data_IF_835469974850
#
_entry.id   IF_835469974850
#
_cell.length_a   1.000
_cell.length_b   1.000
_cell.length_c   1.000
_cell.angle_alpha   90.00
_cell.angle_beta   90.00
_cell.angle_gamma   90.00
#
_symmetry.space_group_name_H-M   'P 1'
#
loop_
_entity.id
_entity.type
_entity.pdbx_description
1 polymer ?
#
# COMPACT_ATOMS: atom_id res chain seq x y z
N UNK A 1 -41.36 11.46 55.63
CA UNK A 1 -41.63 11.05 54.37
C UNK A 1 -41.13 12.41 53.35
N UNK A 2 -41.32 13.43 53.76
CA UNK A 2 -41.33 14.55 52.58
C UNK A 2 -40.22 14.93 52.13
N UNK A 3 -38.98 14.72 53.15
CA UNK A 3 -37.70 15.00 52.40
C UNK A 3 -36.60 13.73 51.79
N UNK A 4 -37.46 12.92 51.64
CA UNK A 4 -36.60 12.03 50.83
C UNK A 4 -37.28 11.88 49.31
N UNK A 5 -38.58 12.39 49.18
CA UNK A 5 -39.05 12.46 47.68
C UNK A 5 -38.19 14.03 47.02
N UNK A 6 -37.75 15.07 47.59
CA UNK A 6 -37.17 15.73 46.84
C UNK A 6 -35.79 15.70 46.70
N UNK A 7 -35.11 14.59 47.05
CA UNK A 7 -33.86 14.40 46.92
C UNK A 7 -33.45 13.47 45.00
N UNK A 8 -34.82 12.79 45.45
CA UNK A 8 -35.62 11.68 44.15
C UNK A 8 -35.66 12.63 42.56
N UNK A 9 -36.40 13.51 43.13
CA UNK A 9 -36.88 14.60 42.04
C UNK A 9 -35.65 15.47 41.57
N UNK A 10 -34.56 15.77 42.67
CA UNK A 10 -33.34 16.56 41.87
C UNK A 10 -32.34 15.56 41.35
N UNK A 11 -32.67 14.29 41.42
CA UNK A 11 -31.62 13.34 40.89
C UNK A 11 -32.25 13.03 39.87
N UNK A 12 -33.89 12.82 39.30
CA UNK A 12 -34.19 12.97 38.10
C UNK A 12 -34.18 13.67 37.25
N UNK A 13 -33.89 15.25 37.64
CA UNK A 13 -33.78 16.12 36.86
C UNK A 13 -32.52 16.35 35.93
N UNK A 14 -31.25 15.87 37.04
CA UNK A 14 -30.15 15.93 36.52
C UNK A 14 -29.74 14.87 35.66
N UNK A 15 -30.71 14.14 34.91
CA UNK A 15 -30.65 13.15 33.97
C UNK A 15 -31.28 13.24 32.58
N UNK A 16 -32.43 14.63 32.71
CA UNK A 16 -32.71 15.52 31.67
C UNK A 16 -31.94 16.52 31.30
N UNK A 17 -31.10 16.80 31.58
CA UNK A 17 -30.11 18.00 30.92
C UNK A 17 -28.50 17.12 30.53
N UNK A 18 -28.75 16.03 29.92
CA UNK A 18 -27.15 15.57 28.89
C UNK A 18 -28.48 15.89 27.51
N UNK A 19 -28.13 16.64 27.19
CA UNK A 19 -27.44 17.35 25.67
C UNK A 19 -29.10 17.65 24.48
N UNK A 20 -29.89 18.44 24.65
CA UNK A 20 -30.67 18.67 23.74
C UNK A 20 -29.63 19.22 22.67
N UNK A 21 -28.60 18.79 22.32
CA UNK A 21 -27.68 19.23 21.14
C UNK A 21 -28.99 20.15 19.60
N UNK A 22 -28.37 20.77 19.96
CA UNK A 22 -29.19 21.78 18.72
C UNK A 22 -29.25 21.26 16.99
N UNK A 23 -30.24 20.34 16.86
CA UNK A 23 -30.58 20.52 15.47
C UNK A 23 -30.03 19.90 14.71
N UNK A 24 -28.77 19.36 14.56
CA UNK A 24 -27.74 18.36 13.48
C UNK A 24 -27.00 17.58 14.29
N UNK A 25 -27.95 16.40 15.06
CA UNK A 25 -27.70 15.82 15.99
C UNK A 25 -27.03 14.01 14.82
N UNK A 26 -25.15 14.47 14.42
CA UNK A 26 -24.48 13.75 13.57
C UNK A 26 -24.02 12.56 14.82
N UNK A 27 -24.37 11.59 14.72
CA UNK A 27 -24.21 10.51 15.83
C UNK A 27 -22.54 10.76 15.75
N UNK A 28 -21.73 10.71 16.74
CA UNK A 28 -20.26 10.36 16.58
C UNK A 28 -19.88 9.13 15.67
N UNK A 29 -19.19 9.06 14.56
CA UNK A 29 -18.36 8.32 13.97
C UNK A 29 -17.29 7.49 14.31
N UNK A 30 -17.86 6.30 14.29
CA UNK A 30 -16.68 5.42 14.33
C UNK A 30 -15.20 5.62 13.69
N UNK A 31 -15.74 5.34 12.03
CA UNK A 31 -14.43 6.11 11.24
C UNK A 31 -14.70 7.51 10.60
N UNK A 32 -13.34 8.21 10.63
CA UNK A 32 -13.72 9.20 10.34
C UNK A 32 -14.64 10.00 8.88
N UNK A 33 -14.00 9.21 7.97
CA UNK A 33 -14.79 9.26 6.58
C UNK A 33 -15.60 8.03 5.98
N UNK A 34 -16.46 7.81 5.10
CA UNK A 34 -16.33 6.91 4.23
C UNK A 34 -15.02 6.81 3.19
N UNK A 35 -15.14 5.82 2.82
CA UNK A 35 -14.33 5.44 1.40
C UNK A 35 -13.58 4.35 1.82
N UNK A 36 -12.33 4.26 1.08
CA UNK A 36 -11.56 2.33 1.38
C UNK A 36 -10.10 3.03 1.83
N UNK A 37 -9.70 2.49 3.01
CA UNK A 37 -8.64 2.44 3.76
C UNK A 37 -7.73 1.43 3.33
N UNK A 38 -6.67 1.38 2.69
CA UNK A 38 -5.74 0.41 2.14
C UNK A 38 -4.47 0.24 3.35
N UNK A 39 -3.87 -0.71 3.89
CA UNK A 39 -3.06 -0.33 3.98
C UNK A 39 -1.88 -1.97 3.46
N UNK A 40 -0.76 -2.15 3.98
CA UNK A 40 -0.10 -2.95 3.04
C UNK A 40 1.07 -3.75 4.51
N UNK A 41 2.12 -4.77 3.84
CA UNK A 41 3.24 -5.16 4.76
C UNK A 41 3.92 -5.87 3.30
N UNK A 42 5.49 -4.99 3.61
CA UNK A 42 6.26 -5.48 2.63
C UNK A 42 6.58 -6.87 3.06
N UNK A 43 7.06 -8.03 2.19
CA UNK A 43 7.42 -9.82 2.83
C UNK A 43 8.12 -9.70 1.63
N UNK A 44 8.65 -11.46 1.90
CA UNK A 44 9.04 -12.31 0.99
C UNK A 44 8.57 -13.63 0.94
N UNK A 45 8.58 -14.31 -0.37
CA UNK A 45 8.30 -15.53 -0.69
C UNK A 45 9.03 -16.81 -1.26
N UNK A 46 8.88 -18.51 -0.31
CA UNK A 46 9.82 -18.94 -0.86
C UNK A 46 9.84 -19.37 -2.17
N UNK A 47 10.71 -19.15 -3.24
CA UNK A 47 10.45 -19.81 -4.52
C UNK A 47 11.68 -20.91 -4.37
N UNK A 48 11.21 -22.13 -5.20
CA UNK A 48 12.80 -23.06 -5.70
C UNK A 48 12.96 -22.15 -7.14
N UNK A 49 14.53 -21.96 -7.57
CA UNK A 49 15.02 -21.87 -8.79
C UNK A 49 15.81 -23.29 -9.02
N UNK A 50 16.01 -23.68 -10.33
CA UNK A 50 17.43 -24.58 -10.28
C UNK A 50 18.58 -23.83 -11.44
N UNK A 51 19.21 -24.30 -10.62
CA UNK A 51 20.66 -23.94 -11.07
C UNK A 51 21.77 -24.53 -12.34
N UNK A 52 22.80 -24.22 -12.54
CA UNK A 52 22.76 -24.66 -13.62
C UNK A 52 22.83 -26.17 -13.99
N UNK A 53 23.63 -26.91 -12.74
CA UNK A 53 23.86 -28.47 -12.67
C UNK A 53 22.47 -29.37 -12.37
N UNK A 54 21.38 -28.65 -12.60
CA UNK A 54 19.73 -28.84 -12.33
C UNK A 54 19.28 -29.18 -11.07
N UNK A 55 20.71 -28.74 -9.50
CA UNK A 55 19.77 -28.56 -8.36
C UNK A 55 18.98 -27.29 -8.38
N UNK A 56 17.73 -27.98 -7.43
CA UNK A 56 16.88 -27.34 -6.92
C UNK A 56 17.45 -26.25 -5.14
N UNK A 57 17.18 -24.74 -5.71
CA UNK A 57 17.95 -23.99 -3.99
C UNK A 57 16.51 -23.45 -4.27
N UNK A 58 16.22 -23.34 -2.92
CA UNK A 58 15.24 -22.12 -2.07
C UNK A 58 15.50 -20.72 -1.65
N UNK A 59 15.11 -19.79 -3.25
CA UNK A 59 15.31 -18.62 -2.28
C UNK A 59 14.06 -17.57 -1.81
N UNK A 60 14.27 -16.22 -1.02
CA UNK A 60 13.48 -15.46 -1.05
C UNK A 60 13.05 -14.55 -2.21
N UNK A 61 11.81 -14.29 -2.40
CA UNK A 61 11.66 -13.23 -3.65
C UNK A 61 10.84 -12.12 -2.64
N UNK A 62 10.98 -10.86 -3.40
CA UNK A 62 10.42 -9.66 -2.94
C UNK A 62 8.73 -9.84 -3.23
N UNK A 63 7.36 -9.69 -2.21
CA UNK A 63 6.59 -9.72 -2.13
C UNK A 63 5.51 -8.52 -1.24
N UNK A 64 4.32 -8.37 -1.88
CA UNK A 64 3.67 -7.57 -0.46
C UNK A 64 2.09 -7.82 -0.69
N UNK A 65 1.84 -7.25 0.87
CA UNK A 65 0.84 -7.54 0.49
C UNK A 65 -0.20 -6.57 0.90
N UNK A 66 -1.66 -6.41 0.54
CA UNK A 66 -2.32 -5.62 0.50
C UNK A 66 -3.76 -5.62 1.11
N UNK A 67 -4.51 -4.51 1.86
CA UNK A 67 -5.61 -5.07 2.78
C UNK A 67 -6.49 -3.93 2.38
N UNK A 68 -7.72 -3.50 1.58
CA UNK A 68 -8.32 -2.58 1.97
C UNK A 68 -9.53 -3.16 2.58
N UNK A 69 -9.91 -2.13 3.29
CA UNK A 69 -11.40 -1.62 3.76
C UNK A 69 -12.45 -0.94 3.82
N UNK A 70 -13.55 -0.90 2.56
CA UNK A 70 -14.17 0.11 2.38
C UNK A 70 -15.18 0.32 4.13
N UNK A 71 -15.52 1.40 3.99
CA UNK A 71 -16.20 1.92 4.99
C UNK A 71 -17.31 3.33 3.84
N UNK A 72 -18.60 2.35 4.39
CA UNK A 72 -19.51 3.60 4.36
C UNK A 72 -20.54 3.62 5.45
N UNK A 73 -21.17 4.92 5.59
CA UNK A 73 -22.28 4.83 6.66
C UNK A 73 -21.63 4.66 7.75
N UNK A 74 -20.29 4.86 8.34
CA UNK A 74 -19.82 4.68 9.63
C UNK A 74 -20.13 2.70 9.74
N UNK A 75 -20.12 2.42 8.28
CA UNK A 75 -19.91 0.44 8.74
C UNK A 75 -18.92 -0.32 7.60
N UNK A 76 -18.28 -1.36 8.22
CA UNK A 76 -17.75 -2.21 7.16
C UNK A 76 -18.63 -2.36 6.41
N UNK A 77 -18.26 -2.40 4.83
CA UNK A 77 -19.14 -2.69 3.75
C UNK A 77 -18.09 -4.05 2.83
N UNK A 78 -16.92 -3.70 3.04
CA UNK A 78 -15.70 -4.60 2.25
C UNK A 78 -14.83 -4.75 2.86
N UNK A 79 -13.89 -6.07 2.57
CA UNK A 79 -13.20 -6.27 2.82
C UNK A 79 -12.34 -7.23 1.70
N UNK A 80 -10.80 -6.64 0.99
CA UNK A 80 -10.75 -6.98 -0.12
C UNK A 80 -9.07 -7.26 0.15
N UNK A 81 -8.06 -8.18 0.31
CA UNK A 81 -7.12 -8.64 0.71
C UNK A 81 -6.34 -9.14 -0.78
N UNK A 82 -5.58 -8.67 -1.18
CA UNK A 82 -4.41 -9.36 -1.96
C UNK A 82 -3.24 -9.23 -2.11
N UNK A 83 -2.30 -9.99 -2.95
CA UNK A 83 -1.08 -10.46 -2.63
C UNK A 83 -0.60 -10.42 -4.36
N UNK A 84 0.59 -9.43 -4.24
CA UNK A 84 1.58 -9.80 -5.26
C UNK A 84 3.07 -9.98 -5.05
N UNK A 85 3.47 -10.72 -5.12
CA UNK A 85 4.96 -11.46 -5.69
C UNK A 85 6.03 -11.40 -6.90
N UNK A 86 7.26 -11.31 -6.63
CA UNK A 86 8.34 -11.48 -7.68
C UNK A 86 8.80 -12.79 -8.19
N UNK A 87 8.91 -13.19 -9.27
CA UNK A 87 9.47 -14.21 -9.88
C UNK A 87 10.79 -14.27 -9.83
N UNK A 88 12.41 -14.93 -9.87
CA UNK A 88 13.30 -15.22 -9.35
C UNK A 88 13.82 -15.89 -10.66
N UNK A 89 14.91 -14.76 -11.81
CA UNK A 89 15.14 -15.54 -13.09
C UNK A 89 17.06 -15.86 -12.22
N UNK A 90 17.57 -17.23 -12.30
CA UNK A 90 19.40 -17.04 -11.93
C UNK A 90 19.70 -16.34 -13.66
N UNK A 91 20.78 -15.64 -12.90
CA UNK A 91 21.68 -15.63 -13.96
C UNK A 91 23.38 -16.07 -13.66
N UNK A 92 23.68 -16.60 -15.20
CA UNK A 92 25.08 -17.76 -14.64
C UNK A 92 25.89 -17.30 -15.79
N UNK A 93 27.45 -17.08 -15.51
CA UNK A 93 28.47 -16.84 -15.96
C UNK A 93 28.65 -17.81 -17.28
N UNK A 94 29.80 -18.06 -18.16
CA UNK A 94 30.37 -18.91 -19.26
C UNK A 94 29.90 -20.23 -18.56
N UNK A 95 30.78 -20.45 -17.22
CA UNK A 95 31.41 -21.25 -16.80
C UNK A 95 30.42 -21.94 -16.01
N UNK A 96 28.93 -21.50 -15.83
CA UNK A 96 27.88 -21.91 -15.40
C UNK A 96 27.62 -21.53 -13.85
N UNK A 97 28.34 -20.87 -13.49
CA UNK A 97 28.52 -20.46 -11.63
C UNK A 97 27.40 -18.97 -11.87
N UNK A 98 26.37 -19.10 -10.76
CA UNK A 98 25.57 -18.06 -10.53
C UNK A 98 26.06 -16.70 -10.23
N UNK A 99 25.99 -15.82 -10.87
CA UNK A 99 26.31 -14.57 -10.58
C UNK A 99 25.42 -13.32 -10.48
N UNK A 100 24.12 -13.78 -10.73
CA UNK A 100 23.14 -12.96 -10.13
C UNK A 100 21.74 -13.59 -10.27
N UNK A 101 20.57 -12.75 -9.14
CA UNK A 101 19.30 -13.22 -9.58
C UNK A 101 18.54 -12.21 -10.19
N UNK A 102 17.78 -12.07 -11.16
CA UNK A 102 16.61 -11.12 -11.44
C UNK A 102 15.46 -11.73 -10.90
N UNK A 103 15.02 -10.41 -10.15
CA UNK A 103 14.05 -10.49 -9.87
C UNK A 103 12.58 -9.91 -10.57
N UNK A 104 11.40 -9.94 -10.77
CA UNK A 104 10.54 -9.38 -11.64
C UNK A 104 9.21 -9.44 -10.98
N UNK A 105 8.49 -8.15 -10.59
CA UNK A 105 7.18 -8.43 -10.21
C UNK A 105 6.10 -9.00 -10.85
N UNK A 106 5.37 -10.00 -10.53
CA UNK A 106 4.69 -10.60 -11.22
C UNK A 106 3.58 -9.39 -12.26
N UNK A 107 2.86 -9.59 -13.21
CA UNK A 107 2.34 -8.51 -14.11
C UNK A 107 0.39 -9.13 -13.08
N UNK A 108 0.12 -9.93 -12.59
CA UNK A 108 -0.99 -10.48 -12.00
C UNK A 108 -0.69 -10.46 -10.55
N UNK A 109 -1.92 -9.73 -9.69
CA UNK A 109 -1.65 -10.31 -8.27
C UNK A 109 -2.13 -11.75 -8.04
N UNK A 110 -1.74 -12.57 -7.22
CA UNK A 110 -2.54 -13.64 -7.01
C UNK A 110 -4.25 -13.56 -6.66
N UNK A 111 -4.95 -12.70 -6.79
CA UNK A 111 -6.45 -12.34 -7.04
C UNK A 111 -6.64 -12.10 -8.42
N UNK A 112 -5.14 -11.31 -9.19
CA UNK A 112 -5.92 -11.00 -10.49
C UNK A 112 -5.75 -12.66 -11.48
N UNK A 113 -4.74 -13.14 -11.20
CA UNK A 113 -4.56 -14.61 -11.94
C UNK A 113 -5.49 -15.77 -11.10
N UNK A 114 -6.55 -15.38 -9.79
CA UNK A 114 -7.58 -16.53 -9.74
C UNK A 114 -7.22 -17.72 -10.26
N UNK A 115 -7.75 -18.52 -11.04
CA UNK A 115 -7.62 -20.09 -11.40
C UNK A 115 -5.98 -20.34 -11.87
N UNK A 116 -5.23 -19.18 -12.64
CA UNK A 116 -4.08 -19.33 -12.78
C UNK A 116 -3.09 -19.26 -12.02
N UNK A 117 -3.12 -19.08 -11.12
CA UNK A 117 -2.41 -19.35 -9.29
C UNK A 117 -1.94 -20.54 -9.09
N UNK A 118 -3.34 -21.56 -9.49
CA UNK A 118 -3.19 -23.14 -9.67
C UNK A 118 -2.12 -23.55 -8.28
N UNK A 119 -3.01 -23.04 -7.39
CA UNK A 119 -2.78 -23.47 -6.09
C UNK A 119 -3.85 -25.00 -5.50
N UNK A 120 -4.89 -24.87 -5.81
CA UNK A 120 -5.53 -26.21 -6.30
C UNK A 120 -5.68 -26.99 -5.69
N UNK A 121 -4.12 -28.13 -6.63
CA UNK A 121 -4.18 -29.07 -6.29
C UNK A 121 -2.56 -29.27 -4.90
N UNK A 122 -2.08 -27.84 -4.89
CA UNK A 122 -1.20 -27.90 -3.55
C UNK A 122 -2.04 -27.91 -2.00
N UNK A 123 -3.55 -27.11 -2.33
CA UNK A 123 -4.36 -26.40 -0.90
C UNK A 123 -5.14 -27.55 -0.60
N UNK A 124 -5.24 -27.96 0.97
CA UNK A 124 -6.84 -28.92 1.05
C UNK A 124 -8.11 -28.18 0.92
N UNK A 125 -8.26 -26.51 0.63
CA UNK A 125 -9.12 -26.24 1.12
C UNK A 125 -9.09 -25.10 -0.88
N UNK A 126 -8.57 -25.85 -1.60
CA UNK A 126 -9.04 -24.82 -3.34
C UNK A 126 -8.17 -23.69 -3.31
N UNK A 127 -8.47 -22.84 -4.30
CA UNK A 127 -7.67 -22.55 -4.84
C UNK A 127 -7.61 -21.05 -3.69
N UNK A 128 -6.37 -19.81 -4.01
CA UNK A 128 -6.46 -18.71 -3.00
C UNK A 128 -6.86 -17.60 -3.05
N UNK A 129 -7.81 -17.42 -3.91
CA UNK A 129 -8.43 -16.54 -4.23
C UNK A 129 -10.04 -17.29 -3.52
N UNK A 130 -10.16 -18.12 -3.53
CA UNK A 130 -11.68 -18.58 -2.55
C UNK A 130 -11.72 -18.77 -0.96
N UNK A 131 -10.25 -19.27 -1.20
CA UNK A 131 -9.82 -18.71 0.85
C UNK A 131 -9.54 -17.67 0.90
N UNK A 132 -9.41 -16.31 0.17
CA UNK A 132 -9.32 -15.20 0.58
C UNK A 132 -10.42 -14.41 0.76
N UNK A 133 -11.62 -14.72 -0.29
CA UNK A 133 -12.61 -14.71 -0.66
C UNK A 133 -13.50 -15.44 1.11
N UNK A 134 -13.36 -16.47 1.48
CA UNK A 134 -13.80 -16.77 2.63
C UNK A 134 -13.37 -15.94 3.87
N UNK A 135 -11.82 -15.89 3.87
CA UNK A 135 -11.75 -14.83 5.08
C UNK A 135 -12.33 -13.62 4.93
N UNK A 136 -12.52 -12.76 3.98
CA UNK A 136 -12.94 -11.82 3.74
C UNK A 136 -14.15 -11.51 4.65
N UNK A 137 -15.23 -12.62 4.32
CA UNK A 137 -16.54 -12.88 4.21
C UNK A 137 -16.47 -13.35 5.51
N UNK A 138 -15.78 -14.07 6.60
CA UNK A 138 -16.30 -13.90 7.33
C UNK A 138 -15.80 -12.86 8.53
N UNK A 139 -14.81 -12.21 8.37
CA UNK A 139 -14.49 -11.05 8.97
C UNK A 139 -15.66 -9.67 8.83
N UNK A 140 -16.38 -10.11 7.88
CA UNK A 140 -17.42 -9.02 7.38
C UNK A 140 -18.61 -9.46 8.08
N UNK A 141 -18.92 -10.40 8.53
CA UNK A 141 -20.26 -11.16 9.17
C UNK A 141 -19.82 -11.53 10.57
N UNK A 142 -18.57 -11.66 11.40
CA UNK A 142 -18.28 -11.69 12.38
C UNK A 142 -17.82 -10.11 13.14
N UNK A 143 -17.63 -8.96 12.58
CA UNK A 143 -16.58 -8.50 12.95
C UNK A 143 -15.53 -8.92 13.76
N UNK A 144 -15.10 -9.19 13.51
CA UNK A 144 -13.94 -9.97 13.99
C UNK A 144 -12.71 -10.41 12.90
N UNK A 145 -11.69 -10.24 13.40
CA UNK A 145 -10.48 -9.89 12.15
C UNK A 145 -9.32 -10.88 12.80
N UNK A 146 -9.83 -12.61 12.40
CA UNK A 146 -9.26 -13.25 13.03
C UNK A 146 -8.83 -14.50 11.69
N UNK A 147 -8.27 -15.60 11.89
CA UNK A 147 -7.81 -16.86 11.39
C UNK A 147 -9.21 -17.71 11.79
N UNK A 148 -9.64 -18.37 10.17
CA UNK A 148 -11.00 -19.05 10.25
C UNK A 148 -10.42 -21.23 9.94
N UNK A 149 -10.85 -21.53 10.88
CA UNK A 149 -10.59 -23.12 10.21
C UNK A 149 -10.89 -23.55 8.75
N UNK A 150 -11.86 -22.78 7.84
CA UNK A 150 -11.70 -23.17 6.51
C UNK A 150 -11.01 -23.06 5.38
N UNK A 151 -10.30 -22.11 6.24
CA UNK A 151 -8.89 -21.34 5.18
C UNK A 151 -7.60 -22.73 5.66
N UNK A 152 -6.58 -22.78 4.57
CA UNK A 152 -5.52 -23.37 4.73
C UNK A 152 -4.55 -22.50 4.32
N UNK A 153 -4.38 -21.65 3.53
CA UNK A 153 -3.25 -19.95 3.27
C UNK A 153 -2.98 -19.67 4.46
N UNK A 154 -1.56 -19.57 5.02
CA UNK A 154 -0.99 -18.69 5.83
C UNK A 154 -1.77 -16.87 6.02
N UNK A 155 -2.38 -16.85 7.16
CA UNK A 155 -3.19 -15.50 7.45
C UNK A 155 -2.67 -14.52 8.13
N UNK A 156 -1.41 -14.86 9.10
CA UNK A 156 -0.93 -13.92 9.79
C UNK A 156 -1.06 -12.42 8.80
N UNK A 157 -0.23 -12.27 8.24
CA UNK A 157 0.02 -11.15 7.34
C UNK A 157 -1.29 -10.55 6.68
N UNK A 158 -2.43 -11.12 6.41
CA UNK A 158 -3.52 -10.49 6.32
C UNK A 158 -4.40 -9.99 7.34
N UNK A 159 -3.96 -10.52 8.31
CA UNK A 159 -4.90 -10.47 9.76
C UNK A 159 -4.37 -8.73 10.38
N UNK A 160 -3.03 -9.16 10.13
CA UNK A 160 -2.02 -7.57 10.65
C UNK A 160 -2.59 -6.52 9.56
N UNK A 161 -2.25 -6.84 8.05
CA UNK A 161 -2.49 -5.69 7.43
C UNK A 161 -3.93 -5.31 7.30
N UNK A 162 -5.34 -6.01 7.56
CA UNK A 162 -6.23 -5.63 7.80
C UNK A 162 -6.68 -4.97 8.97
N UNK A 163 -6.35 -5.50 10.41
CA UNK A 163 -5.93 -4.57 11.46
C UNK A 163 -5.30 -2.89 11.28
N UNK A 164 -4.57 -3.02 10.10
CA UNK A 164 -3.36 -2.06 10.11
C UNK A 164 -4.97 -0.90 9.36
N UNK A 165 -5.21 -1.80 8.42
CA UNK A 165 -6.49 -0.19 7.52
C UNK A 165 -7.70 -0.26 8.26
N UNK A 166 -8.12 -1.19 8.97
CA UNK A 166 -8.99 -0.70 9.98
C UNK A 166 -8.91 0.45 10.99
N UNK A 167 -7.50 0.27 11.50
CA UNK A 167 -7.01 1.11 12.29
C UNK A 167 -6.45 2.84 11.79
N UNK A 168 -6.09 3.05 10.36
CA UNK A 168 -5.68 3.92 9.30
C UNK A 168 -7.56 4.66 8.81
N UNK A 169 -8.66 3.93 9.17
CA UNK A 169 -10.01 4.17 9.30
C UNK A 169 -10.82 4.91 10.31
N UNK A 170 -10.13 4.63 11.40
CA UNK A 170 -10.31 5.14 12.61
C UNK A 170 -9.60 6.19 12.97
N UNK A 171 -8.55 6.35 12.55
CA UNK A 171 -7.28 7.57 12.67
C UNK A 171 -7.12 8.50 11.67
N UNK A 172 -8.57 8.96 10.82
CA UNK A 172 -8.43 9.17 9.64
C UNK A 172 -6.84 9.77 9.10
N UNK A 173 -5.98 8.11 9.01
CA UNK A 173 -5.19 8.08 7.90
C UNK A 173 -5.66 7.72 6.69
N UNK A 174 -5.04 7.96 5.63
CA UNK A 174 -5.12 7.10 4.32
C UNK A 174 -4.14 6.88 3.05
N UNK A 175 -4.12 6.22 2.58
CA UNK A 175 -2.98 5.63 1.63
C UNK A 175 -3.25 5.00 0.65
N UNK A 176 -2.00 4.61 0.05
CA UNK A 176 -2.32 3.74 -1.68
C UNK A 176 -1.10 3.42 -1.85
N UNK A 177 -0.68 1.89 -2.78
CA UNK A 177 0.64 1.71 -2.74
C UNK A 177 -0.04 1.12 -4.60
N UNK A 178 1.21 1.14 -5.16
CA UNK A 178 1.33 1.34 -7.16
C UNK A 178 2.71 0.21 -6.93
N UNK A 179 2.67 -0.14 -8.11
CA UNK A 179 4.24 -0.61 -8.51
C UNK A 179 4.61 -0.01 -9.56
N UNK A 180 5.63 0.99 -9.40
CA UNK A 180 6.26 1.35 -10.95
C UNK A 180 6.83 2.54 -10.33
N UNK A 181 7.86 3.00 -10.46
CA UNK A 181 9.00 3.70 -10.60
C UNK A 181 10.07 3.12 -10.91
N UNK A 182 11.22 4.20 -11.79
CA UNK A 182 12.52 4.18 -11.71
C UNK A 182 12.88 2.54 -12.34
N UNK A 183 13.45 1.88 -13.44
CA UNK A 183 13.88 0.71 -13.90
C UNK A 183 12.86 -0.73 -13.86
N UNK A 184 11.90 -0.07 -13.64
CA UNK A 184 10.52 -1.53 -14.07
C UNK A 184 9.95 -1.96 -12.24
N UNK A 185 10.47 -2.22 -11.41
CA UNK A 185 9.99 -2.71 -10.24
C UNK A 185 9.87 -1.99 -8.67
N UNK A 186 10.03 -0.21 -9.40
CA UNK A 186 10.36 0.67 -7.38
C UNK A 186 8.38 0.17 -6.98
N UNK A 187 8.40 0.15 -5.64
CA UNK A 187 6.91 0.31 -5.37
C UNK A 187 6.57 1.54 -4.63
N UNK A 188 6.07 2.13 -5.09
CA UNK A 188 5.62 3.93 -4.37
C UNK A 188 4.33 3.74 -4.03
N UNK A 189 4.70 4.57 -2.81
CA UNK A 189 3.14 4.68 -2.28
C UNK A 189 2.64 6.36 -1.78
N UNK A 190 1.81 6.53 -1.33
CA UNK A 190 1.46 7.86 -0.37
C UNK A 190 0.21 7.61 0.41
N UNK A 191 0.85 8.11 0.93
CA UNK A 191 -0.03 8.44 2.63
C UNK A 191 -0.79 10.31 3.03
N UNK A 192 -1.53 10.03 3.67
CA UNK A 192 -1.82 11.22 4.46
C UNK A 192 -2.91 11.50 5.29
N UNK A 193 -3.87 12.57 5.38
CA UNK A 193 -4.98 12.22 6.55
C UNK A 193 -5.98 12.59 5.46
N UNK A 194 -6.97 12.50 6.59
CA UNK A 194 -8.30 12.60 5.86
C UNK A 194 -9.48 13.36 7.23
N UNK A 195 -10.14 14.17 6.89
CA UNK A 195 -11.08 14.45 8.01
C UNK A 195 -12.52 14.20 8.23
N UNK A 196 -13.18 14.74 9.32
CA UNK A 196 -15.00 14.09 9.12
C UNK A 196 -15.70 14.31 7.95
N UNK A 197 -15.06 15.40 7.20
CA UNK A 197 -15.84 16.10 5.49
C UNK A 197 -15.62 15.22 4.56
N UNK A 198 -14.24 14.13 4.91
CA UNK A 198 -13.90 13.53 3.61
C UNK A 198 -12.39 14.11 3.13
N UNK A 199 -12.42 15.37 3.36
CA UNK A 199 -11.08 16.06 3.02
C UNK A 199 -9.81 15.45 3.49
N UNK A 200 -9.09 15.39 2.27
CA UNK A 200 -7.47 14.82 2.41
C UNK A 200 -6.26 15.95 2.71
N UNK A 201 -5.76 15.55 3.27
CA UNK A 201 -4.41 16.45 3.45
C UNK A 201 -2.81 16.36 4.01
N UNK A 202 -1.90 17.06 4.09
CA UNK A 202 -0.81 16.09 4.79
C UNK A 202 -0.10 15.23 3.78
N UNK A 203 -0.58 14.91 2.82
CA UNK A 203 0.26 13.96 1.56
C UNK A 203 1.54 13.95 1.62
N UNK A 204 2.21 12.77 1.97
CA UNK A 204 3.46 12.53 1.58
C UNK A 204 3.95 11.46 0.51
N UNK A 205 4.48 10.84 -0.15
CA UNK A 205 4.97 10.24 -1.32
C UNK A 205 6.23 9.74 -0.42
N UNK A 206 6.14 8.39 -0.96
CA UNK A 206 7.97 7.53 -1.03
C UNK A 206 7.79 5.84 -1.41
N UNK A 207 8.86 5.64 -1.51
CA UNK A 207 9.06 4.84 -2.83
C UNK A 207 10.74 3.58 -1.89
N UNK A 208 9.68 2.34 -1.73
CA UNK A 208 10.84 0.99 -2.06
C UNK A 208 11.61 0.69 -2.99
N UNK A 209 12.73 0.96 -3.56
CA UNK A 209 13.53 0.78 -4.93
C UNK A 209 13.86 -1.32 -4.63
N UNK A 210 12.76 -1.24 -5.93
CA UNK A 210 13.35 -3.15 -6.52
C UNK A 210 14.70 -2.72 -6.94
N UNK A 211 15.79 -4.05 -6.40
CA UNK A 211 16.77 -4.02 -7.32
C UNK A 211 17.88 -3.29 -7.21
N UNK A 212 17.65 -1.85 -6.73
CA UNK A 212 18.78 -0.73 -6.65
C UNK A 212 19.75 -1.48 -5.58
N UNK A 213 20.57 -2.40 -5.85
CA UNK A 213 21.67 -3.20 -5.14
C UNK A 213 21.37 -3.27 -3.62
N UNK A 214 21.15 -3.71 -3.08
CA UNK A 214 21.13 -4.36 -1.51
C UNK A 214 22.71 -4.63 -0.92
N UNK A 215 23.02 -3.31 -0.66
CA UNK A 215 24.08 -2.69 0.17
C UNK A 215 25.27 -3.87 -0.88
N UNK A 216 25.28 -3.94 -2.19
CA UNK A 216 25.79 -5.78 -2.64
C UNK A 216 26.40 -6.69 -1.51
N UNK A 217 25.50 -6.91 -0.60
CA UNK A 217 26.21 -7.66 0.84
C UNK A 217 26.89 -8.82 -0.18
N UNK A 218 28.01 -9.06 0.62
CA UNK A 218 29.31 -10.02 0.15
C UNK A 218 28.77 -11.31 0.20
N UNK A 219 29.04 -12.21 -0.41
CA UNK A 219 28.74 -13.55 -0.78
C UNK A 219 27.44 -14.03 -1.16
N UNK A 220 26.15 -12.95 -1.22
CA UNK A 220 24.75 -13.20 -1.98
C UNK A 220 24.83 -14.78 -2.82
N UNK A 221 25.50 -14.51 -3.36
CA UNK A 221 25.92 -15.68 -4.73
C UNK A 221 27.19 -16.61 -4.42
N UNK A 222 27.39 -16.61 -3.17
CA UNK A 222 28.17 -17.50 -2.75
C UNK A 222 27.69 -18.84 -1.74
N UNK A 223 27.49 -19.74 -2.74
CA UNK A 223 26.84 -20.84 -1.85
C UNK A 223 27.65 -21.43 -0.67
N UNK A 224 28.57 -20.75 -0.04
CA UNK A 224 29.21 -21.24 1.36
C UNK A 224 28.43 -20.10 1.98
N UNK A 225 28.10 -19.00 2.07
CA UNK A 225 28.09 -17.77 2.67
C UNK A 225 26.69 -17.94 3.55
N UNK A 226 26.64 -17.16 4.64
CA UNK A 226 25.25 -17.04 5.34
C UNK A 226 24.03 -16.15 4.96
N UNK A 227 24.33 -15.40 3.81
CA UNK A 227 22.95 -14.55 3.07
C UNK A 227 22.60 -15.87 1.47
N UNK A 228 23.04 -16.65 0.94
CA UNK A 228 23.24 -17.39 0.14
C UNK A 228 21.85 -16.87 -0.12
N UNK A 229 21.43 -16.41 -1.22
CA UNK A 229 20.25 -16.32 -1.68
C UNK A 229 19.11 -15.57 -0.94
N UNK A 230 19.31 -14.99 -0.25
CA UNK A 230 18.43 -14.38 0.79
C UNK A 230 17.97 -12.95 0.28
N UNK A 231 17.03 -12.47 -0.28
CA UNK A 231 16.24 -11.64 -0.69
C UNK A 231 15.92 -11.04 0.69
N UNK A 232 15.96 -9.79 0.97
CA UNK A 232 15.62 -8.83 2.13
C UNK A 232 14.88 -7.62 1.71
N UNK A 233 13.93 -6.91 2.33
CA UNK A 233 13.54 -5.32 1.72
C UNK A 233 14.79 -4.42 2.45
N UNK A 234 15.20 -3.46 1.53
CA UNK A 234 15.61 -2.31 2.71
C UNK A 234 14.99 -1.51 3.26
N UNK A 235 15.61 -1.30 4.38
CA UNK A 235 15.12 -0.84 5.75
C UNK A 235 15.01 0.87 5.07
N UNK A 236 15.72 1.90 4.33
CA UNK A 236 15.86 2.74 3.70
C UNK A 236 15.38 2.81 2.58
N UNK A 237 14.24 3.87 2.53
CA UNK A 237 13.55 4.30 1.78
C UNK A 237 14.39 5.26 0.52
N UNK A 238 13.88 5.13 -0.91
CA UNK A 238 14.20 5.90 -1.58
C UNK A 238 14.47 7.45 -1.41
N UNK A 239 13.68 8.04 -0.40
CA UNK A 239 13.14 9.20 0.14
C UNK A 239 14.69 9.08 1.04
N UNK A 240 15.11 8.34 1.77
CA UNK A 240 16.28 8.16 2.81
C UNK A 240 17.72 8.05 2.15
N UNK A 241 17.62 7.25 0.51
CA UNK A 241 18.90 6.81 0.08
C UNK A 241 19.82 7.41 -1.17
N UNK A 242 18.56 8.39 -1.58
CA UNK A 242 18.71 9.14 -3.40
C UNK A 242 19.76 10.66 -3.03
N UNK A 243 20.89 10.29 -4.06
CA UNK A 243 21.64 11.46 -3.67
C UNK A 243 21.08 12.96 -4.82
N UNK A 244 22.47 13.64 -4.64
CA UNK A 244 21.54 14.46 -5.87
C UNK A 244 21.56 14.32 -7.38
N UNK A 245 20.78 14.51 -8.45
CA UNK A 245 20.47 14.30 -9.28
C UNK A 245 21.02 15.08 -10.37
N UNK A 246 21.15 14.63 -11.96
CA UNK A 246 21.98 14.95 -12.66
C UNK A 246 22.05 16.95 -12.81
N UNK A 247 21.52 17.52 -12.16
CA UNK A 247 21.30 18.98 -12.33
C UNK A 247 21.89 19.76 -10.89
N UNK A 248 22.49 18.66 -9.86
CA UNK A 248 22.69 19.21 -8.21
C UNK A 248 21.57 19.33 -7.27
N UNK A 249 20.35 18.93 -7.85
CA UNK A 249 19.29 19.45 -6.82
C UNK A 249 19.09 17.50 -6.57
N UNK A 250 18.39 17.96 -5.45
CA UNK A 250 18.27 16.57 -4.80
C UNK A 250 16.62 15.99 -5.32
N UNK A 251 16.35 14.72 -5.21
CA UNK A 251 15.10 13.82 -5.70
C UNK A 251 14.12 14.27 -4.19
N UNK A 252 14.61 14.45 -3.19
CA UNK A 252 13.80 14.82 -2.50
C UNK A 252 12.77 16.19 -2.26
N UNK A 253 13.64 17.38 -2.71
CA UNK A 253 13.95 18.44 -2.74
C UNK A 253 12.51 18.87 -4.13
N UNK A 254 12.24 17.97 -5.17
CA UNK A 254 11.54 17.90 -6.24
C UNK A 254 10.26 16.96 -5.59
N UNK A 255 10.37 15.71 -5.15
CA UNK A 255 9.10 15.28 -4.44
C UNK A 255 8.33 16.25 -3.20
N UNK A 256 9.00 17.14 -1.95
CA UNK A 256 8.81 17.46 -1.58
C UNK A 256 7.95 19.15 -2.55
N UNK A 257 8.58 19.86 -3.59
CA UNK A 257 7.98 20.48 -4.86
C UNK A 257 6.44 20.43 -4.82
N UNK A 258 6.57 19.06 -5.06
CA UNK A 258 5.27 17.98 -5.57
C UNK A 258 4.49 18.27 -4.65
N UNK A 259 4.76 17.93 -3.41
CA UNK A 259 3.77 17.48 -2.67
C UNK A 259 2.92 18.57 -1.80
N UNK A 260 4.42 20.03 -1.62
CA UNK A 260 3.84 20.99 -1.16
C UNK A 260 2.62 21.30 -2.30
N UNK A 261 2.93 21.21 -3.51
CA UNK A 261 1.51 21.58 -4.18
C UNK A 261 0.61 21.26 -4.30
N UNK A 262 0.54 19.58 -4.33
CA UNK A 262 -0.88 19.20 -4.20
C UNK A 262 -1.31 19.30 -2.77
N UNK A 263 -1.12 19.20 -1.55
CA UNK A 263 -1.14 19.77 -0.25
C UNK A 263 -2.02 21.20 -0.27
N UNK A 264 -1.41 21.98 -1.05
CA UNK A 264 -2.02 23.74 -1.09
C UNK A 264 -3.13 24.07 -1.88
N UNK A 265 -3.15 22.62 -3.15
CA UNK A 265 -4.13 22.70 -4.21
C UNK A 265 -4.98 21.76 -4.38
N UNK A 266 -4.66 20.76 -3.24
CA UNK A 266 -5.86 19.75 -3.85
C UNK A 266 -5.14 18.68 -5.04
N UNK A 267 -5.46 17.24 -5.17
CA UNK A 267 -5.39 16.86 -6.15
C UNK A 267 -6.19 16.88 -7.43
N UNK A 268 -5.59 16.67 -8.78
CA UNK A 268 -6.08 17.35 -10.12
C UNK A 268 -5.72 15.85 -11.04
N UNK A 269 -6.70 14.91 -11.02
CA UNK A 269 -6.60 14.15 -11.97
C UNK A 269 -5.93 14.32 -13.87
N UNK A 270 -6.20 15.35 -14.09
CA UNK A 270 -5.66 16.15 -15.06
C UNK A 270 -4.26 16.33 -15.17
N UNK A 271 -3.60 16.28 -13.95
CA UNK A 271 -1.81 16.19 -13.79
C UNK A 271 -1.81 15.12 -14.71
N UNK A 272 -0.21 14.81 -15.47
CA UNK A 272 -0.06 13.53 -16.16
C UNK A 272 1.41 14.18 -16.15
N UNK A 273 2.58 13.00 -16.46
CA UNK A 273 3.98 13.29 -16.10
C UNK A 273 4.37 13.72 -18.08
N UNK A 274 5.54 14.09 -17.81
CA UNK A 274 5.72 15.29 -19.46
C UNK A 274 6.36 14.21 -20.17
N UNK A 275 5.52 13.69 -20.97
CA UNK A 275 5.98 13.06 -22.38
C UNK A 275 7.08 13.57 -23.27
N UNK A 276 8.23 13.21 -23.40
CA UNK A 276 9.25 13.67 -23.72
C UNK A 276 9.55 13.12 -25.17
N UNK A 277 9.49 13.72 -26.44
CA UNK A 277 9.38 13.10 -27.54
C UNK A 277 10.15 11.88 -27.52
N UNK A 278 10.55 10.31 -28.29
CA UNK A 278 11.15 9.34 -28.10
C UNK A 278 11.70 8.96 -27.05
N UNK A 279 11.21 9.33 -25.56
CA UNK A 279 11.70 8.81 -24.19
C UNK A 279 10.71 8.16 -23.72
N UNK A 280 11.08 6.51 -23.25
CA UNK A 280 10.33 5.90 -21.95
C UNK A 280 10.17 6.25 -20.87
N UNK A 281 10.79 7.48 -20.71
CA UNK A 281 11.00 8.49 -19.52
C UNK A 281 10.25 9.25 -19.23
N UNK A 282 9.39 9.22 -18.31
CA UNK A 282 8.52 10.55 -18.49
C UNK A 282 8.49 11.22 -16.91
N UNK A 283 8.95 12.69 -17.47
CA UNK A 283 9.63 13.83 -16.68
C UNK A 283 8.85 14.93 -16.37
N UNK A 284 9.18 15.07 -14.39
CA UNK A 284 8.32 16.47 -14.17
C UNK A 284 6.89 16.11 -14.47
N UNK A 285 5.87 17.31 -14.61
CA UNK A 285 4.68 17.71 -13.81
C UNK A 285 4.25 18.43 -15.14
N UNK A 286 3.41 18.05 -15.93
CA UNK A 286 2.18 19.10 -16.44
C UNK A 286 0.78 18.68 -16.24
N UNK A 287 -0.62 19.65 -16.82
CA UNK A 287 -1.59 19.63 -16.53
C UNK A 287 -2.19 20.16 -18.02
N UNK A 288 -3.24 18.93 -18.74
CA UNK A 288 -3.74 19.12 -20.17
C UNK A 288 -2.46 19.65 -20.99
N UNK A 289 -1.37 19.78 -20.90
CA UNK A 289 -0.17 19.51 -21.46
C UNK A 289 0.21 21.23 -21.48
N UNK A 290 0.42 22.25 -20.55
CA UNK A 290 0.73 22.99 -20.24
C UNK A 290 1.70 22.74 -19.01
N UNK A 291 2.94 23.42 -19.13
CA UNK A 291 3.55 23.50 -18.55
C UNK A 291 2.98 23.88 -16.70
N UNK A 292 3.38 23.70 -15.78
CA UNK A 292 2.88 24.73 -14.78
C UNK A 292 3.98 25.16 -14.12
N UNK A 293 3.91 26.12 -13.71
CA UNK A 293 5.16 27.38 -13.47
C UNK A 293 5.80 26.61 -12.02
N UNK A 294 4.46 26.66 -10.80
CA UNK A 294 5.05 26.24 -9.69
C UNK A 294 6.16 24.81 -10.29
N UNK A 295 5.50 24.09 -10.88
CA UNK A 295 6.48 22.74 -10.70
C UNK A 295 7.48 22.80 -11.78
N UNK A 296 8.08 23.28 -12.52
CA UNK A 296 9.05 23.65 -13.49
C UNK A 296 10.26 23.20 -12.76
N UNK A 297 10.26 23.91 -11.77
CA UNK A 297 11.28 23.07 -10.68
C UNK A 297 11.87 21.27 -10.52
N UNK A 298 10.62 20.62 -10.88
CA UNK A 298 10.26 19.15 -10.59
C UNK A 298 10.18 18.14 -11.93
N UNK A 299 11.51 18.17 -12.16
CA UNK A 299 12.48 17.13 -12.95
C UNK A 299 12.82 15.68 -13.13
N UNK A 300 12.19 14.93 -11.72
CA UNK A 300 12.43 13.52 -11.65
C UNK A 300 11.03 13.13 -12.45
N UNK A 301 11.30 11.56 -12.86
CA UNK A 301 10.43 10.94 -13.03
C UNK A 301 9.04 10.97 -12.42
N UNK A 302 7.77 11.35 -12.31
CA UNK A 302 6.62 10.98 -11.27
C UNK A 302 5.51 10.77 -11.65
N UNK A 303 5.79 9.47 -12.39
CA UNK A 303 4.94 8.44 -12.83
C UNK A 303 4.23 7.80 -11.70
N UNK A 304 5.43 7.03 -11.11
CA UNK A 304 4.54 6.47 -10.00
C UNK A 304 3.48 6.64 -9.00
N UNK A 305 4.47 8.18 -8.36
CA UNK A 305 3.05 9.12 -7.91
C UNK A 305 2.57 9.69 -8.31
N UNK A 306 2.00 9.73 -9.72
CA UNK A 306 0.89 10.40 -10.07
C UNK A 306 -0.14 9.30 -10.14
N UNK A 307 0.20 7.94 -10.68
CA UNK A 307 -0.88 6.80 -10.91
C UNK A 307 -1.03 6.22 -9.28
N UNK A 308 -0.04 6.55 -8.27
CA UNK A 308 -0.70 5.78 -6.75
C UNK A 308 -1.58 7.10 -6.08
N UNK A 309 -1.36 8.64 -6.68
CA UNK A 309 -2.49 9.85 -6.45
C UNK A 309 -3.63 8.73 -6.69
N UNK A 310 -3.68 8.79 -8.40
CA UNK A 310 -5.20 8.49 -9.23
C UNK A 310 -5.91 7.49 -8.41
N UNK A 311 -5.01 6.11 -8.07
CA UNK A 311 -5.61 5.31 -6.65
C UNK A 311 -6.33 6.19 -5.49
N UNK A 312 -5.54 6.45 -5.19
CA UNK A 312 -5.56 7.03 -3.90
C UNK A 312 -7.23 8.09 -4.05
N UNK A 313 -7.42 8.82 -5.30
CA UNK A 313 -8.30 9.46 -5.59
C UNK A 313 -10.03 8.82 -5.95
N UNK A 314 -9.39 7.42 -6.64
CA UNK A 314 -10.80 6.04 -6.79
C UNK A 314 -11.15 6.09 -5.24
N UNK A 315 -10.39 5.55 -4.25
CA UNK A 315 -10.37 5.40 -2.80
C UNK A 315 -11.38 6.40 -2.01
N UNK A 316 -11.44 7.59 -2.87
CA UNK A 316 -11.90 9.08 -1.53
C UNK A 316 -12.59 9.63 -2.58
N UNK A 317 -13.27 9.71 -3.47
CA UNK A 317 -13.58 10.64 -4.82
C UNK A 317 -13.98 11.71 -4.71
N UNK A 318 -14.91 12.02 -3.32
CA UNK A 318 -15.13 13.36 -2.73
C UNK A 318 -14.16 13.81 -2.07
N UNK A 319 -13.20 13.61 -1.54
CA UNK A 319 -12.26 14.24 -1.20
C UNK A 319 -11.31 15.23 -1.11
N UNK A 320 -11.73 15.63 -2.37
CA UNK A 320 -10.43 16.68 -3.40
C UNK A 320 -11.44 17.70 -4.12
N UNK A 321 -12.81 17.83 -3.76
CA UNK A 321 -13.88 18.72 -3.91
C UNK A 321 -13.68 19.93 -3.11
#
# INVERSE_FOLDING_TARGET
>A
MKKILSVFMLALLLLVVAGCDNGNGKKERTYVADGTYMAWKFTTHSQKITLADETEVEINTPAYVTVSVTIHNDEVVKYYIDERQATAEPVFDEDGNLTNVNFTFNKETKKELGYDYNMEWLAAKGEWIFQAIQLENAWLLEDKIEAISSVTIVVEDYIEVAKAALQKAKDGKVGALYIGEHYNDDVVWVEGDIDENGKISNIVFDCLMFGHESKKKEGIYDATHANYLKFDWDSETKYDSYGPMSQGKMWQDQLDTFTEYINENGWDGSLFPNAQAGSTRMKGVNKNGEEIEALSSVTMEVKGEIFVMNMLYSFFPKAWE
#
